data_IF_215761742445
#
_entry.id   IF_215761742445
#
_cell.length_a   1.000
_cell.length_b   1.000
_cell.length_c   1.000
_cell.angle_alpha   90.00
_cell.angle_beta   90.00
_cell.angle_gamma   90.00
#
_symmetry.space_group_name_H-M   'P 1'
#
loop_
_entity.id
_entity.type
_entity.pdbx_description
1 polymer ?
#
# COMPACT_ATOMS: atom_id res chain seq x y z
N UNK A 1 23.17 -24.74 -25.99
CA UNK A 1 23.00 -23.64 -25.44
C UNK A 1 21.74 -22.80 -25.82
N UNK A 2 20.83 -22.59 -24.98
CA UNK A 2 19.30 -22.43 -25.59
C UNK A 2 18.85 -20.56 -24.40
N UNK A 3 18.85 -19.79 -25.36
CA UNK A 3 18.25 -18.81 -24.67
C UNK A 3 16.72 -18.79 -24.48
N UNK A 4 16.30 -18.53 -22.96
CA UNK A 4 15.12 -18.38 -23.29
C UNK A 4 15.02 -16.91 -23.63
N UNK A 5 13.40 -16.93 -24.56
CA UNK A 5 13.25 -15.55 -25.02
C UNK A 5 12.82 -14.96 -23.39
N UNK A 6 13.53 -13.68 -23.28
CA UNK A 6 12.50 -13.20 -22.11
C UNK A 6 11.30 -12.64 -22.86
N UNK A 7 10.14 -12.49 -22.23
CA UNK A 7 8.81 -11.79 -22.51
C UNK A 7 8.79 -10.37 -21.89
N UNK A 8 8.51 -9.33 -22.85
CA UNK A 8 8.10 -8.61 -21.81
C UNK A 8 6.99 -8.56 -21.11
N UNK A 9 7.28 -8.63 -20.13
CA UNK A 9 6.09 -8.36 -19.15
C UNK A 9 5.23 -6.76 -18.66
N UNK A 10 4.35 -6.12 -19.60
CA UNK A 10 3.34 -4.99 -19.53
C UNK A 10 2.54 -4.80 -18.43
N UNK A 11 2.99 -4.23 -17.39
CA UNK A 11 2.01 -4.65 -16.41
C UNK A 11 1.57 -2.87 -16.05
N UNK A 12 0.16 -3.20 -16.34
CA UNK A 12 -0.84 -2.28 -16.21
C UNK A 12 -1.11 -1.53 -15.22
N UNK A 13 -0.67 -0.61 -14.44
CA UNK A 13 -0.89 -0.45 -13.03
C UNK A 13 -2.31 0.66 -13.15
N UNK A 14 -3.69 -0.05 -13.28
CA UNK A 14 -4.47 1.63 -13.24
C UNK A 14 -4.34 2.34 -11.85
N UNK A 15 -3.63 3.38 -11.86
CA UNK A 15 -3.87 4.41 -10.94
C UNK A 15 -4.35 5.66 -11.76
N UNK A 16 -5.79 5.54 -10.77
CA UNK A 16 -6.40 7.09 -11.45
C UNK A 16 -5.63 8.29 -10.92
N UNK A 17 -4.71 8.47 -11.81
CA UNK A 17 -4.28 9.83 -12.18
C UNK A 17 -3.68 10.17 -13.15
N UNK A 18 -3.48 11.22 -13.96
CA UNK A 18 -3.27 10.84 -15.90
C UNK A 18 -1.86 10.67 -15.54
N UNK A 19 -0.88 9.81 -15.02
CA UNK A 19 0.49 9.94 -15.25
C UNK A 19 0.82 8.59 -16.24
N UNK A 20 1.17 8.96 -17.52
CA UNK A 20 1.92 7.42 -17.92
C UNK A 20 3.32 7.41 -18.02
N UNK A 21 3.62 7.09 -17.24
CA UNK A 21 4.90 6.34 -17.25
C UNK A 21 5.47 5.19 -17.80
N UNK A 22 6.41 5.60 -18.68
CA UNK A 22 6.85 4.42 -19.68
C UNK A 22 7.91 3.54 -18.30
N UNK A 23 8.13 2.37 -17.86
CA UNK A 23 8.91 1.60 -16.88
C UNK A 23 9.45 0.94 -18.02
N UNK A 24 11.45 1.50 -18.60
CA UNK A 24 11.89 0.90 -19.66
C UNK A 24 12.68 -0.27 -18.56
N UNK A 25 13.30 -1.87 -19.02
CA UNK A 25 13.57 -2.93 -18.00
C UNK A 25 14.47 -2.58 -17.28
N UNK A 26 14.20 -3.34 -16.28
CA UNK A 26 14.69 -3.69 -14.92
C UNK A 26 15.73 -2.45 -14.39
N UNK A 27 16.60 -1.38 -14.69
CA UNK A 27 17.69 -0.83 -14.42
C UNK A 27 16.94 0.27 -13.61
N UNK A 28 15.46 0.76 -14.24
CA UNK A 28 14.84 1.66 -13.62
C UNK A 28 13.82 1.45 -12.20
N UNK A 29 13.87 0.51 -12.34
CA UNK A 29 13.39 -0.55 -10.63
C UNK A 29 14.24 0.03 -9.37
N UNK A 30 15.94 0.26 -10.13
CA UNK A 30 17.14 0.22 -8.42
C UNK A 30 17.26 1.48 -8.51
N UNK A 31 17.13 2.51 -9.59
CA UNK A 31 17.34 3.75 -9.00
C UNK A 31 16.12 5.11 -9.18
N UNK A 32 15.40 5.37 -8.93
CA UNK A 32 14.54 6.06 -9.33
C UNK A 32 15.26 7.58 -9.13
N UNK A 33 15.94 7.77 -10.17
CA UNK A 33 16.20 9.15 -10.86
C UNK A 33 15.29 10.57 -10.39
N UNK A 34 15.19 11.73 -9.74
CA UNK A 34 14.50 12.59 -9.62
C UNK A 34 14.98 13.69 -10.53
N UNK A 35 14.28 13.94 -11.78
CA UNK A 35 14.49 14.83 -12.70
C UNK A 35 13.76 16.20 -11.76
N UNK A 36 14.52 16.92 -11.46
CA UNK A 36 14.14 18.53 -10.88
C UNK A 36 13.62 19.42 -11.83
N UNK A 37 13.80 19.47 -13.15
CA UNK A 37 13.75 20.40 -14.25
C UNK A 37 11.83 20.37 -14.26
N UNK A 38 11.44 20.06 -14.14
CA UNK A 38 9.63 19.50 -14.46
C UNK A 38 9.47 19.68 -13.12
N UNK A 39 9.06 21.00 -11.88
CA UNK A 39 8.30 20.78 -10.95
C UNK A 39 7.44 21.96 -10.48
N UNK A 40 6.30 21.59 -10.71
CA UNK A 40 4.84 22.61 -9.83
C UNK A 40 4.42 22.24 -9.05
N UNK A 41 4.96 21.23 -7.94
CA UNK A 41 4.10 20.50 -6.78
C UNK A 41 4.77 20.71 -5.78
N UNK A 42 3.68 20.37 -4.30
CA UNK A 42 4.13 20.57 -3.20
C UNK A 42 5.05 19.03 -2.98
N UNK A 43 6.68 19.79 -2.20
CA UNK A 43 7.81 19.18 -2.15
C UNK A 43 6.90 17.72 -0.90
N UNK A 44 6.31 17.98 0.10
CA UNK A 44 6.12 16.77 0.90
C UNK A 44 5.40 15.35 0.11
N UNK A 45 4.36 16.25 -0.55
CA UNK A 45 3.43 15.31 -1.08
C UNK A 45 4.40 14.17 -2.21
N UNK A 46 5.49 15.13 -2.85
CA UNK A 46 6.29 14.22 -3.79
C UNK A 46 7.22 13.40 -3.05
N UNK A 47 8.00 13.66 -1.99
CA UNK A 47 8.53 13.16 -1.42
C UNK A 47 8.08 11.99 -1.36
N UNK A 48 7.11 11.69 -0.56
CA UNK A 48 5.93 11.28 0.04
C UNK A 48 5.57 9.52 -1.06
N UNK A 49 5.32 10.07 -2.58
CA UNK A 49 5.34 9.74 -3.17
C UNK A 49 6.46 8.56 -3.99
N UNK A 50 7.82 9.09 -3.97
CA UNK A 50 8.92 8.66 -4.38
C UNK A 50 9.35 7.54 -3.49
N UNK A 51 9.17 7.89 -2.02
CA UNK A 51 9.06 7.36 -0.93
C UNK A 51 8.74 5.97 -0.71
N UNK A 52 7.14 5.94 -1.28
CA UNK A 52 6.03 4.76 -1.78
C UNK A 52 6.78 3.69 -2.72
N UNK A 53 6.92 4.74 -4.02
CA UNK A 53 7.13 3.59 -5.11
C UNK A 53 8.90 2.96 -4.57
N UNK A 54 10.10 3.39 -3.95
CA UNK A 54 11.22 3.37 -3.53
C UNK A 54 10.91 1.66 -2.53
N UNK A 55 9.83 2.03 -1.74
CA UNK A 55 9.05 1.29 -1.04
C UNK A 55 8.89 -0.34 -1.75
N UNK A 56 7.93 -0.22 -3.06
CA UNK A 56 7.67 -1.33 -3.46
C UNK A 56 8.37 -1.87 -4.26
N UNK A 57 9.14 -0.99 -5.01
CA UNK A 57 10.69 -1.67 -5.68
C UNK A 57 11.75 -3.01 -4.41
N UNK A 58 11.54 -2.53 -3.23
CA UNK A 58 12.43 -2.98 -2.49
C UNK A 58 11.68 -4.54 -1.84
N UNK A 59 10.34 -4.03 -1.87
CA UNK A 59 9.13 -5.19 -1.65
C UNK A 59 9.52 -6.45 -2.70
N UNK A 60 9.43 -6.14 -4.21
CA UNK A 60 9.27 -6.73 -4.72
C UNK A 60 10.61 -7.65 -5.14
N UNK A 61 11.44 -7.25 -4.55
CA UNK A 61 13.07 -7.43 -4.93
C UNK A 61 13.09 -8.72 -3.68
N UNK A 62 12.50 -8.05 -2.55
CA UNK A 62 12.35 -9.54 -1.45
C UNK A 62 11.37 -10.43 -1.77
N UNK A 63 10.49 -10.31 -2.54
CA UNK A 63 9.72 -11.69 -3.18
C UNK A 63 10.35 -12.31 -4.04
N UNK A 64 11.29 -11.78 -4.94
CA UNK A 64 11.67 -12.31 -6.23
C UNK A 64 12.76 -13.34 -5.83
N UNK A 65 13.92 -13.03 -4.57
CA UNK A 65 14.53 -13.19 -3.89
C UNK A 65 14.10 -14.74 -3.21
N UNK A 66 13.02 -14.37 -2.24
CA UNK A 66 12.25 -15.17 -2.00
C UNK A 66 11.83 -16.77 -2.47
N UNK A 67 11.31 -16.60 -3.94
CA UNK A 67 10.60 -17.24 -5.17
C UNK A 67 11.58 -17.89 -5.72
N UNK A 68 12.91 -17.08 -5.68
CA UNK A 68 14.33 -18.01 -6.70
C UNK A 68 14.89 -18.76 -5.20
N UNK A 69 15.13 -18.69 -3.73
CA UNK A 69 15.46 -19.52 -3.09
C UNK A 69 14.35 -20.88 -3.00
N UNK A 70 12.63 -20.70 -3.11
CA UNK A 70 12.30 -21.95 -3.10
C UNK A 70 12.48 -22.20 -4.38
N UNK A 71 12.80 -22.22 -5.45
CA UNK A 71 13.04 -22.67 -6.84
C UNK A 71 14.19 -23.72 -6.71
N UNK A 72 15.02 -22.85 -6.01
CA UNK A 72 16.68 -23.89 -5.83
C UNK A 72 16.43 -24.74 -4.54
N UNK A 73 15.09 -25.38 -4.44
CA UNK A 73 14.41 -25.98 -2.99
C UNK A 73 15.27 -25.80 -1.27
N UNK A 74 15.90 -24.59 -1.60
CA UNK A 74 15.75 -24.16 -0.10
C UNK A 74 14.76 -23.42 0.68
N UNK A 75 14.34 -24.21 1.66
CA UNK A 75 12.81 -24.13 2.28
C UNK A 75 13.38 -23.15 3.66
N UNK A 76 14.23 -23.51 4.10
CA UNK A 76 14.96 -22.44 5.12
C UNK A 76 15.67 -21.58 4.80
N UNK A 77 15.92 -20.48 4.19
CA UNK A 77 16.63 -19.59 3.79
C UNK A 77 16.36 -18.55 4.53
N UNK A 78 17.60 -17.49 4.30
CA UNK A 78 17.27 -16.14 5.08
C UNK A 78 16.42 -15.42 4.09
N UNK A 79 16.22 -15.39 2.91
CA UNK A 79 15.37 -14.87 2.22
C UNK A 79 13.98 -14.95 2.14
N UNK A 80 13.80 -16.34 2.49
CA UNK A 80 12.17 -16.97 3.04
C UNK A 80 11.98 -15.75 4.56
N UNK A 81 12.87 -16.04 5.63
CA UNK A 81 12.43 -15.46 6.38
C UNK A 81 12.42 -13.55 6.46
N UNK A 82 13.35 -13.14 5.50
CA UNK A 82 13.07 -12.32 5.44
C UNK A 82 11.52 -11.42 4.56
N UNK A 83 11.34 -12.20 4.19
CA UNK A 83 9.75 -12.46 3.44
C UNK A 83 9.06 -12.48 4.45
N UNK A 84 9.18 -13.43 5.33
CA UNK A 84 8.31 -13.32 6.75
C UNK A 84 8.43 -12.11 7.49
N UNK A 85 9.14 -11.65 7.66
CA UNK A 85 9.53 -10.72 8.60
C UNK A 85 8.85 -8.95 7.80
N UNK A 86 8.91 -9.29 6.38
CA UNK A 86 8.52 -7.81 6.01
C UNK A 86 7.06 -8.26 5.83
N UNK A 87 6.32 -9.52 5.68
CA UNK A 87 4.71 -9.89 6.37
C UNK A 87 4.60 -9.06 7.47
N UNK A 88 5.05 -9.77 8.24
CA UNK A 88 5.00 -9.15 9.89
C UNK A 88 4.59 -7.68 9.92
N UNK A 89 5.54 -7.33 9.22
CA UNK A 89 5.53 -5.66 9.60
C UNK A 89 4.34 -5.08 8.95
N UNK A 90 3.76 -5.46 7.73
CA UNK A 90 2.91 -4.75 6.84
C UNK A 90 1.18 -5.11 7.81
N UNK A 91 1.37 -6.44 8.55
CA UNK A 91 0.08 -7.06 8.82
C UNK A 91 0.26 -6.12 10.35
N UNK A 92 1.68 -5.43 11.35
CA UNK A 92 1.26 -4.76 12.44
C UNK A 92 0.94 -3.35 12.30
N UNK A 93 1.35 -3.00 10.68
CA UNK A 93 1.08 -1.59 10.55
C UNK A 93 -0.01 -1.57 9.73
N UNK A 94 -0.80 -2.88 9.17
CA UNK A 94 -2.35 -2.79 8.89
C UNK A 94 -3.06 -3.07 10.36
N UNK A 95 -2.59 -3.60 11.68
CA UNK A 95 -3.34 -3.63 12.68
C UNK A 95 -3.43 -1.96 13.32
N UNK A 96 -1.94 -1.51 13.31
CA UNK A 96 -1.77 0.31 13.80
C UNK A 96 -2.76 0.98 13.64
N UNK A 97 -3.21 1.34 12.07
CA UNK A 97 -3.72 1.78 11.22
C UNK A 97 -5.55 1.66 11.64
N UNK A 98 -6.11 0.36 11.73
CA UNK A 98 -7.40 0.06 12.20
C UNK A 98 -7.78 0.39 13.14
N UNK A 99 -6.72 0.05 14.44
CA UNK A 99 -6.87 0.38 15.87
C UNK A 99 -6.83 2.15 15.95
N UNK A 100 -6.17 3.12 15.02
CA UNK A 100 -5.85 4.31 15.35
C UNK A 100 -7.41 5.07 14.81
N UNK A 101 -7.80 4.25 13.44
CA UNK A 101 -8.73 3.97 12.96
C UNK A 101 -10.19 5.00 13.25
N UNK A 102 -10.07 3.49 14.21
CA UNK A 102 -11.47 3.03 15.32
C UNK A 102 -11.38 4.64 16.28
N UNK A 103 -10.50 4.76 17.74
CA UNK A 103 -10.01 4.90 18.65
C UNK A 103 -10.18 6.99 18.08
N UNK A 104 -9.64 6.92 16.51
CA UNK A 104 -10.27 8.96 16.25
C UNK A 104 -11.72 8.86 15.84
N UNK A 105 -12.54 7.59 15.58
CA UNK A 105 -13.28 8.02 15.59
C UNK A 105 -14.53 8.09 16.52
N UNK A 106 -14.45 6.90 17.22
CA UNK A 106 -14.75 7.28 19.08
C UNK A 106 -14.00 8.45 19.48
N UNK A 107 -13.40 8.93 19.76
CA UNK A 107 -12.86 10.26 20.54
C UNK A 107 -13.99 11.33 19.58
N UNK A 108 -14.16 11.14 18.38
CA UNK A 108 -14.79 12.40 17.32
C UNK A 108 -16.26 12.29 18.12
N UNK A 109 -16.66 10.87 18.12
CA UNK A 109 -17.79 10.97 18.29
C UNK A 109 -17.90 11.22 19.96
N UNK A 110 -17.26 11.18 21.07
CA UNK A 110 -17.51 11.24 22.21
C UNK A 110 -17.31 12.88 22.06
N UNK A 111 -16.52 13.29 21.57
CA UNK A 111 -16.34 15.08 21.67
C UNK A 111 -18.09 15.11 21.01
N UNK A 112 -18.11 14.96 20.23
CA UNK A 112 -19.56 15.92 19.50
C UNK A 112 -20.98 15.31 20.66
N UNK A 113 -20.51 13.66 21.44
CA UNK A 113 -21.67 13.39 22.28
C UNK A 113 -21.95 14.60 23.28
N UNK A 114 -20.83 15.06 23.83
CA UNK A 114 -20.90 15.78 24.61
C UNK A 114 -20.86 17.23 24.72
N UNK A 115 -20.71 17.91 23.45
CA UNK A 115 -20.97 19.03 23.01
C UNK A 115 -22.74 19.50 22.45
N UNK A 116 -22.95 18.64 21.27
CA UNK A 116 -24.12 18.46 21.13
C UNK A 116 -25.15 17.19 21.32
N UNK A 117 -25.97 16.36 22.02
CA UNK A 117 -26.05 15.25 21.87
C UNK A 117 -26.83 15.07 20.55
N UNK A 118 -27.76 16.05 20.29
CA UNK A 118 -28.80 15.58 19.12
C UNK A 118 -28.41 15.68 18.29
N UNK A 119 -26.90 16.44 17.71
CA UNK A 119 -26.47 15.82 16.46
C UNK A 119 -25.61 14.70 16.70
N UNK A 120 -25.16 14.42 17.59
CA UNK A 120 -24.61 13.09 17.88
C UNK A 120 -25.67 11.76 17.65
N UNK A 121 -27.05 11.88 18.01
CA UNK A 121 -28.27 10.39 17.71
C UNK A 121 -28.07 10.69 15.79
N UNK A 122 -28.13 11.74 15.16
CA UNK A 122 -28.50 12.02 13.94
C UNK A 122 -27.42 11.11 13.23
N UNK A 123 -25.58 11.28 13.91
CA UNK A 123 -24.80 10.87 12.95
C UNK A 123 -24.65 9.21 13.33
N UNK A 124 -25.11 9.14 14.56
CA UNK A 124 -25.09 7.41 14.67
C UNK A 124 -26.13 6.73 14.02
N UNK A 125 -27.55 7.33 14.07
CA UNK A 125 -28.46 7.00 13.04
C UNK A 125 -27.82 6.51 11.67
N UNK A 126 -27.19 7.50 10.99
CA UNK A 126 -26.76 7.77 9.62
C UNK A 126 -25.31 6.36 9.35
N UNK A 127 -24.72 6.68 10.39
CA UNK A 127 -23.56 5.45 10.57
C UNK A 127 -24.08 4.02 10.70
N UNK A 128 -25.26 3.76 11.66
CA UNK A 128 -26.37 2.26 11.55
C UNK A 128 -26.65 2.20 9.87
N UNK A 129 -27.49 2.87 9.49
CA UNK A 129 -28.19 2.65 8.28
C UNK A 129 -26.61 2.45 7.02
N UNK A 130 -25.59 3.38 6.79
CA UNK A 130 -24.35 2.70 6.48
C UNK A 130 -23.72 1.32 6.30
N UNK A 131 -24.12 0.78 7.97
CA UNK A 131 -23.21 -0.45 8.35
C UNK A 131 -24.60 -1.42 7.73
N UNK A 132 -25.64 -1.25 7.92
CA UNK A 132 -26.72 -2.19 7.16
C UNK A 132 -26.86 -2.85 5.68
N UNK A 133 -26.26 -1.35 4.73
CA UNK A 133 -25.93 -1.22 3.36
C UNK A 133 -24.68 -1.78 3.29
N UNK A 134 -23.71 -1.81 3.85
CA UNK A 134 -22.25 -1.99 3.46
C UNK A 134 -22.45 -4.12 3.68
N UNK A 135 -23.33 -4.59 4.77
CA UNK A 135 -23.30 -5.53 5.38
C UNK A 135 -23.87 -6.67 4.41
N UNK A 136 -25.05 -5.92 3.67
CA UNK A 136 -26.32 -6.21 2.60
C UNK A 136 -24.98 -6.56 1.36
N UNK A 137 -24.03 -5.65 0.97
CA UNK A 137 -23.36 -5.61 -0.24
C UNK A 137 -22.70 -6.95 -0.43
N UNK A 138 -21.90 -7.56 1.02
CA UNK A 138 -21.12 -8.85 1.58
C UNK A 138 -21.64 -10.13 0.82
N UNK A 139 -23.15 -10.14 1.08
CA UNK A 139 -23.92 -11.41 0.90
C UNK A 139 -23.61 -11.70 -0.36
#
# INVERSE_FOLDING_TARGET
MTTLPFLPIDFNFRVADSNRQTFMPFTSLLSPTVNYTTYKGDLQTEERIVSNVASFGRQLGILSEAVLALAEGKHDSDELERLRRMMARIEDVKRRNRNAVEERAKEAFESLAKSDPQRARVVLEAMKSQLETATSAER
#
